data_IF_788623383200
#
_entry.id   IF_788623383200
#
_cell.length_a   1.000
_cell.length_b   1.000
_cell.length_c   1.000
_cell.angle_alpha   90.00
_cell.angle_beta   90.00
_cell.angle_gamma   90.00
#
_symmetry.space_group_name_H-M   'P 1'
#
loop_
_entity.id
_entity.type
_entity.pdbx_description
1 polymer ?
#
# COMPACT_ATOMS: atom_id res chain seq x y z
N UNK A 1 -2.50 -10.51 4.45
CA UNK A 1 -1.95 -9.41 5.12
C UNK A 1 -2.25 -8.32 4.08
N UNK A 2 -2.71 -7.24 4.99
CA UNK A 2 -2.61 -5.73 4.26
C UNK A 2 -1.44 -4.89 4.95
N UNK A 3 -0.71 -3.87 3.98
CA UNK A 3 0.30 -3.35 3.93
C UNK A 3 -0.01 -1.82 3.58
N UNK A 4 0.03 -1.55 4.16
CA UNK A 4 -0.12 0.22 4.03
C UNK A 4 0.65 1.34 4.39
N UNK A 5 1.47 1.80 3.54
CA UNK A 5 2.65 2.81 3.44
C UNK A 5 2.81 3.81 2.94
N UNK A 6 3.38 4.91 3.71
CA UNK A 6 3.58 6.54 3.20
C UNK A 6 5.45 6.31 2.32
N UNK A 7 5.84 5.07 2.34
CA UNK A 7 7.32 4.91 1.63
C UNK A 7 6.95 4.03 0.12
N UNK A 8 6.99 4.86 -1.25
CA UNK A 8 6.55 4.38 -2.21
C UNK A 8 8.51 3.49 -2.50
N UNK A 9 9.19 3.62 -2.08
CA UNK A 9 10.43 2.36 -1.80
C UNK A 9 10.05 1.55 -1.54
N UNK A 10 9.60 1.53 -0.04
CA UNK A 10 9.00 0.25 0.48
C UNK A 10 8.01 -0.75 0.25
N UNK A 11 7.28 -0.11 -0.98
CA UNK A 11 5.61 -0.49 -1.24
C UNK A 11 6.87 -1.06 -2.78
N UNK A 12 7.72 -0.54 -3.53
CA UNK A 12 8.35 -1.57 -4.23
C UNK A 12 9.24 -2.42 -4.19
N UNK A 13 10.12 -2.43 -3.50
CA UNK A 13 10.67 -3.19 -2.45
C UNK A 13 9.94 -4.58 -2.43
N UNK A 14 9.13 -4.08 -0.96
CA UNK A 14 8.31 -5.17 -0.88
C UNK A 14 7.74 -6.11 -1.36
N UNK A 15 6.77 -5.60 -2.63
CA UNK A 15 6.70 -5.59 -4.02
C UNK A 15 7.48 -6.93 -4.62
N UNK A 16 8.39 -6.78 -5.42
CA UNK A 16 9.20 -7.27 -5.67
C UNK A 16 9.64 -8.24 -5.07
N UNK A 17 10.13 -8.25 -3.44
CA UNK A 17 9.79 -9.61 -2.94
C UNK A 17 9.56 -10.27 -2.75
N UNK A 18 7.86 -10.23 -2.91
CA UNK A 18 6.48 -10.86 -2.96
C UNK A 18 6.71 -11.62 -4.12
N UNK A 19 7.06 -11.13 -5.20
CA UNK A 19 6.90 -11.22 -6.22
C UNK A 19 8.01 -12.71 -6.85
N UNK A 20 9.38 -12.08 -5.92
CA UNK A 20 10.52 -13.04 -5.97
C UNK A 20 10.49 -14.57 -5.31
N UNK A 21 9.43 -14.33 -4.23
CA UNK A 21 8.95 -15.18 -3.27
C UNK A 21 8.39 -16.31 -3.53
N UNK A 22 7.64 -16.05 -5.06
CA UNK A 22 5.86 -16.62 -5.52
C UNK A 22 4.80 -16.37 -4.56
N UNK A 23 5.04 -15.13 -3.44
CA UNK A 23 3.24 -15.06 -3.09
C UNK A 23 2.25 -14.36 -3.53
N UNK A 24 1.00 -14.72 -3.10
CA UNK A 24 0.04 -14.28 -4.23
C UNK A 24 0.00 -12.94 -3.35
N UNK A 25 -0.31 -11.80 -5.05
CA UNK A 25 -0.45 -10.50 -4.66
C UNK A 25 -1.68 -10.68 -5.31
N UNK A 26 -2.75 -9.80 -4.18
CA UNK A 26 -4.51 -9.41 -4.32
C UNK A 26 -5.13 -8.79 -4.65
N UNK A 27 -4.11 -7.45 -4.59
CA UNK A 27 -4.28 -5.78 -4.83
C UNK A 27 -3.00 -4.76 -4.27
N UNK A 28 -2.53 -4.41 -5.30
CA UNK A 28 -1.50 -3.01 -5.35
C UNK A 28 -2.16 -1.76 -5.72
N UNK A 29 -1.44 -0.94 -4.74
CA UNK A 29 -1.98 0.38 -4.98
C UNK A 29 -1.41 1.69 -4.67
N UNK A 30 -0.80 2.11 -5.91
CA UNK A 30 0.33 3.37 -5.41
C UNK A 30 -0.35 4.95 -5.20
N UNK A 31 -1.56 5.12 -5.23
CA UNK A 31 -1.77 5.82 -4.48
C UNK A 31 -3.26 6.04 -3.78
N UNK A 32 -3.57 5.53 -2.72
CA UNK A 32 -4.98 5.24 -2.10
C UNK A 32 -5.78 5.86 -2.17
N UNK A 33 -5.76 7.15 -2.09
CA UNK A 33 -6.45 8.19 -2.05
C UNK A 33 -7.19 9.74 -3.68
N UNK A 34 -6.07 9.11 -4.35
CA UNK A 34 -6.37 9.20 -5.88
C UNK A 34 -7.16 8.56 -6.63
N UNK A 35 -7.00 6.70 -6.13
CA UNK A 35 -7.98 6.06 -6.80
C UNK A 35 -9.52 5.34 -6.81
N UNK A 36 -10.24 5.36 -7.38
CA UNK A 36 -11.39 4.71 -6.89
C UNK A 36 -11.59 3.89 -6.86
N UNK A 37 -10.63 2.79 -7.06
CA UNK A 37 -10.73 1.30 -6.95
C UNK A 37 -9.77 1.01 -5.57
N UNK A 38 -9.67 1.78 -4.64
CA UNK A 38 -8.91 1.70 -3.30
C UNK A 38 -10.07 0.88 -2.37
N UNK A 39 -9.68 0.08 -1.52
CA UNK A 39 -10.99 -0.23 -0.36
C UNK A 39 -11.32 0.39 -0.04
N UNK A 40 -12.67 0.62 0.43
CA UNK A 40 -12.94 1.70 1.57
C UNK A 40 -12.42 1.59 3.32
N UNK A 41 -12.03 0.44 3.46
CA UNK A 41 -11.83 0.19 5.09
C UNK A 41 -10.27 0.57 5.02
N UNK A 42 -9.42 0.98 3.69
CA UNK A 42 -7.89 1.74 3.64
C UNK A 42 -7.98 2.80 3.84
N UNK A 43 -9.50 3.48 2.53
CA UNK A 43 -9.41 5.28 2.30
C UNK A 43 -9.66 5.86 4.13
N UNK A 44 -11.00 4.78 4.76
CA UNK A 44 -11.57 5.16 6.17
C UNK A 44 -10.60 5.13 6.85
N UNK A 45 -9.65 4.36 7.18
CA UNK A 45 -8.27 4.27 8.50
C UNK A 45 -7.47 5.48 8.10
N UNK A 46 -7.49 6.63 8.66
CA UNK A 46 -6.28 7.45 8.19
C UNK A 46 -5.39 7.24 9.79
N UNK A 47 -4.55 7.58 9.69
CA UNK A 47 -3.13 7.55 10.63
C UNK A 47 -2.92 9.18 10.78
N UNK A 48 -2.33 9.31 11.49
CA UNK A 48 -1.87 10.96 12.27
C UNK A 48 -0.60 11.02 10.94
N UNK A 49 0.30 10.21 10.81
CA UNK A 49 1.62 10.59 9.93
C UNK A 49 1.54 10.59 8.33
N UNK A 50 -0.04 9.99 8.03
CA UNK A 50 -0.45 10.23 6.72
C UNK A 50 -0.67 11.18 6.57
N UNK A 51 -1.10 12.45 7.29
CA UNK A 51 -1.96 13.59 7.11
C UNK A 51 -0.63 14.29 6.84
N UNK A 52 0.15 14.20 7.33
CA UNK A 52 1.65 15.00 7.11
C UNK A 52 2.44 14.80 5.99
N UNK A 53 2.40 13.37 5.53
CA UNK A 53 2.82 13.29 4.21
C UNK A 53 1.61 13.62 2.91
N UNK A 54 0.12 13.24 3.21
CA UNK A 54 -0.52 13.83 2.02
C UNK A 54 -0.15 15.78 2.01
N UNK A 55 -0.01 16.04 3.26
CA UNK A 55 0.45 17.49 3.50
C UNK A 55 1.42 18.27 2.30
N UNK A 56 2.34 17.35 2.31
CA UNK A 56 3.64 16.95 1.40
C UNK A 56 3.45 16.47 -0.27
N UNK A 57 2.40 16.56 -0.34
CA UNK A 57 2.13 15.45 -1.90
C UNK A 57 2.44 14.38 -1.97
N UNK A 58 2.84 13.65 -1.24
CA UNK A 58 3.46 12.54 -0.85
C UNK A 58 2.46 11.11 -0.92
N UNK A 59 2.78 10.20 -1.97
CA UNK A 59 0.85 9.19 -2.20
C UNK A 59 0.82 8.21 -0.85
N UNK A 60 0.25 7.71 -0.22
CA UNK A 60 0.11 6.43 0.52
C UNK A 60 -0.08 5.37 -0.31
N UNK A 61 0.45 4.36 -0.24
CA UNK A 61 0.33 3.43 -0.88
C UNK A 61 -0.13 1.95 -0.02
N UNK A 62 -0.66 1.01 -0.85
CA UNK A 62 -1.31 -0.30 -0.27
C UNK A 62 -0.99 -1.70 -1.29
N UNK A 63 -0.51 -2.43 -0.22
CA UNK A 63 -0.61 -4.15 -1.06
C UNK A 63 -1.66 -4.63 -0.21
N UNK A 64 -2.23 -5.73 -0.71
CA UNK A 64 -2.78 -6.66 0.13
C UNK A 64 -2.28 -8.60 -0.45
N UNK A 65 -1.49 -9.10 0.31
CA UNK A 65 -1.21 -10.38 -0.52
C UNK A 65 -1.26 -11.63 0.60
N UNK A 66 -1.39 -12.52 0.09
CA UNK A 66 -0.99 -14.05 0.46
C UNK A 66 0.07 -14.44 0.85
N UNK A 67 0.73 -14.68 1.80
CA UNK A 67 1.95 -15.72 2.04
C UNK A 67 1.68 -17.03 1.68
N UNK A 68 2.80 -17.59 0.86
CA UNK A 68 2.66 -18.85 0.29
C UNK A 68 3.46 -20.08 1.03
N UNK A 69 3.29 -20.77 1.82
CA UNK A 69 3.80 -21.88 2.95
C UNK A 69 4.22 -22.81 2.14
#
# INVERSE_FOLDING_TARGET
INLKTDSEFMHGYTLGLLHGEGHEILHSNHDVYKNHYSPEEVINTQTFYEKQYLDQGKPITYIKFRVKY
#
